data_IF_144996034943
#
_entry.id   IF_144996034943
#
_cell.length_a   1.000
_cell.length_b   1.000
_cell.length_c   1.000
_cell.angle_alpha   90.00
_cell.angle_beta   90.00
_cell.angle_gamma   90.00
#
_symmetry.space_group_name_H-M   'P 1'
#
loop_
_entity.id
_entity.type
_entity.pdbx_description
1 polymer ?
#
# COMPACT_ATOMS: atom_id res chain seq x y z
N UNK A 1 -78.66 5.10 8.46
CA UNK A 1 -78.16 5.33 10.24
C UNK A 1 -77.06 5.22 10.88
N UNK A 2 -76.35 6.58 10.65
CA UNK A 2 -75.01 6.83 10.92
C UNK A 2 -74.25 6.17 12.41
N UNK A 3 -73.44 5.59 12.36
CA UNK A 3 -72.65 5.32 13.19
C UNK A 3 -71.12 5.43 13.34
N UNK A 4 -70.85 6.75 13.92
CA UNK A 4 -69.21 6.95 14.74
C UNK A 4 -69.04 6.09 15.48
N UNK A 5 -67.73 5.66 15.30
CA UNK A 5 -66.48 5.57 16.64
C UNK A 5 -65.66 6.78 16.63
N UNK A 6 -65.32 6.68 17.69
CA UNK A 6 -64.18 7.57 18.28
C UNK A 6 -63.10 7.17 18.12
N UNK A 7 -62.01 7.74 17.29
CA UNK A 7 -60.53 7.00 18.02
C UNK A 7 -60.08 7.84 18.97
N UNK A 8 -59.85 7.74 19.78
CA UNK A 8 -58.65 7.92 21.46
C UNK A 8 -57.35 8.00 21.26
N UNK A 9 -57.09 9.28 20.90
CA UNK A 9 -55.57 9.16 20.47
C UNK A 9 -54.90 9.18 21.82
N UNK A 10 -53.86 8.26 21.68
CA UNK A 10 -52.57 8.18 22.80
C UNK A 10 -51.34 8.45 21.85
N UNK A 11 -51.04 9.52 22.54
CA UNK A 11 -49.23 10.44 22.56
C UNK A 11 -48.58 9.45 23.09
N UNK A 12 -47.92 8.41 22.50
CA UNK A 12 -46.77 8.26 22.68
C UNK A 12 -45.43 9.46 22.03
N UNK A 13 -45.01 9.97 22.77
CA UNK A 13 -43.45 10.90 22.36
C UNK A 13 -42.54 9.63 22.34
N UNK A 14 -42.11 9.02 21.58
CA UNK A 14 -40.42 8.63 21.14
C UNK A 14 -40.01 9.76 21.27
N UNK A 15 -39.16 10.02 22.05
CA UNK A 15 -37.87 11.30 22.13
C UNK A 15 -36.71 10.07 20.92
N UNK A 16 -36.79 10.52 19.85
CA UNK A 16 -35.97 10.15 19.03
C UNK A 16 -34.22 10.34 19.45
N UNK A 17 -33.63 10.11 20.44
CA UNK A 17 -32.05 10.73 20.46
C UNK A 17 -31.40 10.85 19.10
N UNK A 18 -30.84 11.89 19.01
CA UNK A 18 -29.75 11.90 17.31
C UNK A 18 -28.94 10.62 17.70
N UNK A 19 -28.78 9.68 16.73
CA UNK A 19 -27.46 8.81 16.64
C UNK A 19 -26.66 10.08 15.86
N UNK A 20 -25.83 10.23 16.61
CA UNK A 20 -24.30 10.96 15.84
C UNK A 20 -23.92 9.70 15.03
N UNK A 21 -24.12 9.47 13.48
CA UNK A 21 -23.16 9.25 12.61
C UNK A 21 -21.81 9.74 12.59
N UNK A 22 -20.83 8.59 13.25
CA UNK A 22 -19.87 9.03 13.04
C UNK A 22 -19.31 9.44 11.63
N UNK A 23 -19.27 10.79 11.25
CA UNK A 23 -18.72 11.15 9.97
C UNK A 23 -17.80 10.17 9.19
N UNK A 24 -17.58 9.67 8.46
CA UNK A 24 -16.53 8.70 7.75
C UNK A 24 -15.54 10.04 7.28
N UNK A 25 -14.18 9.91 7.58
CA UNK A 25 -13.76 10.54 6.74
C UNK A 25 -13.81 11.22 5.56
N UNK A 26 -14.53 12.27 4.71
CA UNK A 26 -14.60 12.39 3.67
C UNK A 26 -13.26 12.35 2.80
N UNK A 27 -13.55 11.29 2.08
CA UNK A 27 -12.67 10.88 1.11
C UNK A 27 -13.05 12.12 0.07
N UNK A 28 -11.97 12.34 -0.10
CA UNK A 28 -11.73 13.74 -0.79
C UNK A 28 -12.41 13.62 -2.29
N UNK A 29 -13.02 14.11 -2.96
CA UNK A 29 -13.74 13.36 -4.12
C UNK A 29 -12.02 13.82 -5.28
N UNK A 30 -11.77 13.02 -5.66
CA UNK A 30 -10.54 13.21 -6.77
C UNK A 30 -11.28 13.68 -7.75
N UNK A 31 -11.25 15.38 -7.93
CA UNK A 31 -12.33 15.91 -9.46
C UNK A 31 -11.28 16.23 -10.21
N UNK A 32 -11.42 15.89 -11.74
CA UNK A 32 -10.79 16.29 -12.40
C UNK A 32 -10.73 17.12 -13.24
N UNK A 33 -9.34 18.16 -13.44
CA UNK A 33 -9.52 19.64 -14.11
C UNK A 33 -10.54 19.32 -15.69
N UNK A 34 -10.87 20.53 -15.97
CA UNK A 34 -11.06 20.63 -17.35
C UNK A 34 -10.22 20.04 -18.38
N UNK A 35 -8.92 20.02 -17.88
CA UNK A 35 -7.88 19.34 -18.90
C UNK A 35 -7.79 17.79 -18.97
N UNK A 36 -8.78 17.20 -18.04
CA UNK A 36 -8.82 15.66 -17.78
C UNK A 36 -7.14 15.28 -17.00
N UNK A 37 -6.52 15.96 -16.36
CA UNK A 37 -5.62 15.64 -15.49
C UNK A 37 -6.44 16.04 -13.99
N UNK A 38 -5.45 15.28 -13.03
CA UNK A 38 -5.92 15.08 -11.81
C UNK A 38 -5.11 16.01 -10.51
N UNK A 39 -5.16 16.78 -9.51
CA UNK A 39 -3.99 17.13 -8.79
C UNK A 39 -3.27 16.46 -7.92
N UNK A 40 -2.17 16.15 -8.21
CA UNK A 40 -1.23 14.90 -7.30
C UNK A 40 -1.81 14.65 -5.39
N UNK A 41 -1.82 15.95 -4.97
CA UNK A 41 -2.21 16.28 -3.83
C UNK A 41 -3.38 14.63 -3.34
N UNK A 42 -3.80 14.79 -3.86
CA UNK A 42 -5.08 13.49 -3.68
C UNK A 42 -4.70 12.30 -3.84
N UNK A 43 -3.19 12.03 -3.82
CA UNK A 43 -2.72 10.51 -4.21
C UNK A 43 -2.60 10.10 -2.35
N UNK A 44 -2.57 10.55 -1.29
CA UNK A 44 -3.18 10.15 -0.61
C UNK A 44 -1.28 10.92 0.90
N UNK A 45 -2.10 10.72 1.92
CA UNK A 45 -0.66 11.50 2.91
C UNK A 45 0.22 10.21 2.51
N UNK A 46 1.28 10.20 2.53
CA UNK A 46 2.61 9.42 2.48
C UNK A 46 3.90 9.80 3.43
N UNK A 47 3.33 10.73 4.27
CA UNK A 47 4.32 11.28 4.60
C UNK A 47 3.59 11.54 6.42
N UNK A 48 4.00 10.52 6.99
CA UNK A 48 3.33 10.55 8.16
C UNK A 48 4.50 10.98 8.98
N UNK A 49 4.47 12.04 9.97
CA UNK A 49 5.09 12.75 10.85
C UNK A 49 4.98 11.74 12.76
N UNK A 50 3.46 11.52 12.54
CA UNK A 50 3.15 10.68 13.29
C UNK A 50 3.92 9.77 14.49
N UNK A 51 5.21 9.38 13.65
CA UNK A 51 6.19 8.19 14.46
C UNK A 51 6.47 9.18 15.64
N UNK A 52 7.34 10.54 14.46
CA UNK A 52 8.20 11.53 15.46
C UNK A 52 7.50 12.31 16.33
N UNK A 53 6.33 12.34 16.26
CA UNK A 53 5.26 13.14 17.26
C UNK A 53 4.56 11.70 18.89
N UNK A 54 4.37 11.06 18.35
CA UNK A 54 4.41 10.23 19.18
C UNK A 54 5.95 9.90 20.23
N UNK A 55 7.12 9.69 19.27
CA UNK A 55 8.16 9.39 20.18
C UNK A 55 8.50 10.66 21.35
N UNK A 56 7.87 11.79 20.68
CA UNK A 56 7.99 12.94 21.18
C UNK A 56 6.93 13.09 22.36
N UNK A 57 6.14 13.08 22.39
CA UNK A 57 4.76 12.90 23.40
C UNK A 57 5.18 11.93 24.31
N UNK A 58 5.47 10.48 23.98
CA UNK A 58 5.44 9.50 24.64
C UNK A 58 6.78 10.08 25.46
N UNK A 59 7.61 10.32 25.09
CA UNK A 59 9.43 10.99 25.81
C UNK A 59 9.14 12.09 26.40
N UNK A 60 7.82 13.10 26.85
CA UNK A 60 7.64 14.24 27.30
C UNK A 60 7.32 14.21 28.80
N UNK A 61 7.26 15.24 29.55
CA UNK A 61 6.83 14.82 31.28
C UNK A 61 5.10 14.70 31.34
N UNK A 62 4.18 14.66 30.44
CA UNK A 62 3.00 14.62 30.14
C UNK A 62 2.75 13.34 31.55
N UNK A 63 1.99 13.92 32.45
CA UNK A 63 0.92 13.41 33.62
C UNK A 63 0.61 12.26 33.21
N UNK A 64 -0.23 11.95 32.83
CA UNK A 64 -0.97 10.92 32.53
C UNK A 64 -0.12 9.54 31.83
N UNK A 65 0.65 10.23 30.59
CA UNK A 65 1.20 9.62 29.74
C UNK A 65 2.33 8.68 30.79
N UNK A 66 3.20 9.44 31.38
CA UNK A 66 4.15 8.88 32.59
C UNK A 66 3.29 7.93 33.81
N UNK A 67 2.15 8.12 34.72
CA UNK A 67 1.12 7.80 35.46
C UNK A 67 1.04 6.35 35.34
N UNK A 68 0.49 6.79 33.97
CA UNK A 68 -0.31 4.82 32.93
C UNK A 68 0.65 3.97 32.33
N UNK A 69 2.15 4.92 32.28
CA UNK A 69 3.40 4.16 31.97
C UNK A 69 3.25 3.45 30.42
N UNK A 70 2.77 4.71 29.77
CA UNK A 70 2.33 4.34 28.13
C UNK A 70 3.52 4.60 27.54
N UNK A 71 3.75 3.81 26.39
CA UNK A 71 4.98 3.43 25.41
C UNK A 71 4.81 4.60 24.35
N UNK A 72 5.81 4.42 23.17
CA UNK A 72 5.68 5.45 21.98
C UNK A 72 5.06 3.96 21.61
N UNK A 73 4.95 2.77 21.55
CA UNK A 73 4.05 1.68 20.98
C UNK A 73 3.03 1.50 21.10
N UNK A 74 2.42 2.15 22.00
CA UNK A 74 1.01 2.10 23.14
C UNK A 74 0.01 3.54 22.84
N UNK A 75 0.55 4.24 22.40
CA UNK A 75 0.30 5.58 22.68
C UNK A 75 -0.19 6.16 21.19
N UNK A 76 -1.75 6.13 21.57
CA UNK A 76 -2.47 6.24 20.50
C UNK A 76 -2.93 8.11 19.74
N UNK A 77 -2.80 8.51 18.64
CA UNK A 77 -2.87 10.02 18.83
C UNK A 77 -3.82 10.13 17.77
N UNK A 78 -4.72 10.92 17.87
CA UNK A 78 -5.48 11.63 16.93
C UNK A 78 -5.51 13.24 16.92
N UNK A 79 -4.96 13.61 15.57
CA UNK A 79 -4.92 15.03 15.25
C UNK A 79 -6.60 15.69 14.70
N UNK A 80 -6.79 16.62 15.44
CA UNK A 80 -8.57 16.58 15.60
C UNK A 80 -7.98 18.42 14.37
N UNK A 81 -6.82 18.92 14.58
CA UNK A 81 -6.42 20.31 13.95
C UNK A 81 -5.46 20.24 13.66
N UNK A 82 -5.24 20.45 12.42
CA UNK A 82 -3.75 20.88 11.30
C UNK A 82 -3.79 22.62 11.55
N UNK A 83 -3.54 23.19 11.90
CA UNK A 83 -3.17 25.01 11.73
C UNK A 83 -1.30 24.48 10.98
N UNK A 84 -1.25 25.57 10.23
CA UNK A 84 -0.11 25.92 9.64
C UNK A 84 0.95 26.14 10.68
N UNK A 85 0.58 26.06 12.30
CA UNK A 85 1.52 26.23 12.90
C UNK A 85 1.60 25.57 14.36
N UNK A 86 -0.09 24.95 14.35
CA UNK A 86 0.13 24.59 15.18
C UNK A 86 -1.26 22.92 15.59
N UNK A 87 -0.69 21.56 15.93
CA UNK A 87 -1.32 20.72 16.04
C UNK A 87 -2.04 20.38 17.26
N UNK A 88 -3.62 20.44 17.12
CA UNK A 88 -4.37 19.95 17.99
C UNK A 88 -4.46 18.45 18.10
N UNK A 89 -4.06 17.96 19.53
CA UNK A 89 -3.83 16.02 19.42
C UNK A 89 -4.24 15.53 20.85
N UNK A 90 -5.46 14.60 20.31
CA UNK A 90 -5.64 14.01 21.62
C UNK A 90 -4.98 12.88 21.54
N UNK A 91 -4.72 11.93 23.34
CA UNK A 91 -4.06 11.67 23.56
C UNK A 91 -4.79 10.05 23.55
N UNK A 92 -4.30 8.84 23.66
CA UNK A 92 -4.85 7.07 23.81
C UNK A 92 -4.08 6.22 24.20
N UNK A 93 -4.48 5.67 25.28
CA UNK A 93 -3.64 4.14 25.48
C UNK A 93 -4.47 3.07 24.74
N UNK A 94 -3.87 2.62 23.82
CA UNK A 94 -4.51 1.59 23.24
C UNK A 94 -4.53 0.07 23.88
N UNK A 95 -3.79 0.05 25.03
CA UNK A 95 -4.20 -1.30 25.66
C UNK A 95 -5.38 -0.94 26.07
N UNK A 96 -5.60 0.14 26.43
CA UNK A 96 -7.56 0.07 26.59
C UNK A 96 -8.55 0.04 25.56
N UNK A 97 -9.31 0.16 25.21
CA UNK A 97 -10.96 0.26 24.66
C UNK A 97 -11.85 0.92 25.59
N UNK A 98 -12.55 2.47 25.03
CA UNK A 98 -13.51 2.90 25.12
C UNK A 98 -14.77 1.40 25.09
N UNK A 99 -15.64 1.38 26.40
CA UNK A 99 -16.98 0.82 26.45
C UNK A 99 -17.67 1.71 27.08
N UNK A 100 -19.37 0.77 26.53
CA UNK A 100 -20.26 1.84 26.96
C UNK A 100 -20.41 2.17 28.67
N UNK A 101 -19.55 1.24 29.61
CA UNK A 101 -19.69 1.70 31.00
C UNK A 101 -18.66 2.42 30.92
N UNK A 102 -17.72 2.44 30.34
CA UNK A 102 -16.39 3.07 30.60
C UNK A 102 -15.79 4.03 29.20
N UNK A 103 -16.75 4.94 28.79
CA UNK A 103 -16.30 5.68 27.52
C UNK A 103 -14.86 6.57 27.56
N UNK A 104 -14.65 6.70 28.37
CA UNK A 104 -13.37 7.46 28.94
C UNK A 104 -12.34 6.41 28.75
N UNK A 105 -12.25 4.99 28.46
CA UNK A 105 -11.42 4.02 29.00
C UNK A 105 -10.11 4.17 28.06
N UNK A 106 -8.62 4.08 28.43
CA UNK A 106 -7.68 4.77 27.55
C UNK A 106 -7.53 6.19 26.84
N UNK A 107 -8.28 7.72 27.18
CA UNK A 107 -8.11 9.05 27.14
C UNK A 107 -7.31 9.24 27.73
N UNK A 108 -6.19 9.70 27.26
CA UNK A 108 -4.83 10.64 27.89
C UNK A 108 -4.77 11.81 28.25
N UNK A 109 -6.04 12.86 27.54
CA UNK A 109 -6.25 13.67 27.17
C UNK A 109 -5.61 14.47 26.01
N UNK A 110 -5.43 16.00 26.13
CA UNK A 110 -4.98 16.84 24.85
C UNK A 110 -3.36 17.61 25.11
N UNK A 111 -2.85 17.73 23.68
CA UNK A 111 -2.16 18.13 23.74
C UNK A 111 -1.48 19.15 22.55
N UNK A 112 -1.35 20.40 22.55
CA UNK A 112 -1.05 21.21 21.78
C UNK A 112 0.45 21.25 21.45
N UNK A 113 0.69 20.43 20.51
CA UNK A 113 2.10 20.87 19.65
C UNK A 113 2.34 22.27 18.32
N UNK A 114 2.92 23.33 19.20
CA UNK A 114 2.97 24.92 18.52
C UNK A 114 4.40 24.24 17.34
N UNK A 115 4.32 23.51 16.03
CA UNK A 115 5.26 24.13 15.22
C UNK A 115 6.13 24.96 14.63
N UNK A 116 6.08 25.84 15.27
CA UNK A 116 6.98 27.22 14.59
C UNK A 116 8.03 27.63 15.92
N UNK A 117 7.52 27.43 17.39
CA UNK A 117 7.92 27.83 18.34
C UNK A 117 8.86 26.01 18.96
N UNK A 118 7.95 25.35 18.74
CA UNK A 118 9.20 23.59 19.08
C UNK A 118 8.33 23.65 20.48
N UNK A 119 7.11 24.03 20.76
CA UNK A 119 6.95 23.53 22.38
C UNK A 119 5.64 23.03 22.07
N UNK A 120 5.12 22.08 23.10
CA UNK A 120 4.60 21.38 23.24
C UNK A 120 3.48 21.56 24.52
N UNK A 121 2.13 21.49 24.79
CA UNK A 121 1.39 21.86 25.90
C UNK A 121 0.46 21.45 26.01
N UNK A 122 0.01 20.63 27.44
CA UNK A 122 -1.10 19.68 27.88
C UNK A 122 -2.41 20.83 27.78
N UNK A 123 -3.20 20.67 26.74
CA UNK A 123 -4.60 21.47 26.28
C UNK A 123 -5.59 20.47 27.32
N UNK A 124 -5.25 20.17 29.07
CA UNK A 124 -6.59 19.30 29.26
C UNK A 124 -7.77 20.14 29.51
N UNK A 125 -8.25 19.64 30.48
CA UNK A 125 -10.07 20.25 30.81
C UNK A 125 -9.70 21.92 30.87
N UNK A 126 -8.74 22.26 31.14
CA UNK A 126 -8.69 24.00 31.40
C UNK A 126 -8.13 24.61 30.24
N UNK A 127 -8.58 25.12 28.94
CA UNK A 127 -7.76 25.61 27.89
C UNK A 127 -7.62 27.02 28.47
N UNK A 128 -7.94 27.81 28.82
CA UNK A 128 -7.30 29.04 29.17
C UNK A 128 -6.14 28.90 30.14
N UNK A 129 -5.47 28.03 30.77
CA UNK A 129 -4.43 27.32 31.61
C UNK A 129 -3.49 26.39 31.18
N UNK A 130 -2.97 26.33 29.68
CA UNK A 130 -2.12 25.13 29.21
C UNK A 130 -1.08 24.94 29.85
N UNK A 131 -0.61 23.64 29.83
CA UNK A 131 0.75 23.83 31.18
C UNK A 131 2.07 23.22 30.11
N UNK A 132 2.82 23.75 30.12
CA UNK A 132 4.25 24.02 29.40
C UNK A 132 4.87 21.75 29.74
N UNK A 133 5.15 21.40 28.69
CA UNK A 133 5.60 20.43 28.61
C UNK A 133 7.17 20.51 28.06
N UNK A 134 7.82 19.57 28.73
CA UNK A 134 9.30 19.40 28.62
C UNK A 134 9.43 18.22 27.62
N UNK A 135 10.45 17.72 26.57
CA UNK A 135 10.76 16.78 26.07
C UNK A 135 12.04 16.66 25.79
N UNK A 136 12.59 16.15 25.11
CA UNK A 136 14.32 15.86 23.85
C UNK A 136 14.10 16.75 23.25
N UNK A 137 15.27 18.03 23.52
CA UNK A 137 15.92 18.65 22.10
C UNK A 137 16.10 17.77 20.58
N UNK A 138 16.53 16.89 21.25
CA UNK A 138 16.92 16.11 19.94
C UNK A 138 15.86 15.31 18.70
N UNK A 139 14.59 15.18 20.24
CA UNK A 139 13.35 14.60 19.34
C UNK A 139 12.19 15.91 18.56
N UNK A 140 12.92 16.76 19.17
CA UNK A 140 12.13 18.04 18.73
C UNK A 140 12.92 18.41 17.62
N UNK A 141 13.89 18.83 17.32
CA UNK A 141 14.76 18.26 16.08
C UNK A 141 14.34 17.54 14.90
N UNK A 142 14.29 16.78 15.04
CA UNK A 142 13.37 15.32 14.47
C UNK A 142 12.49 15.48 14.06
N UNK A 143 11.20 15.82 15.02
CA UNK A 143 9.70 15.97 14.38
C UNK A 143 9.94 17.55 13.51
N UNK A 144 10.96 18.20 13.72
CA UNK A 144 10.68 19.39 12.79
C UNK A 144 11.39 19.67 11.74
N UNK A 145 12.70 18.37 11.88
CA UNK A 145 12.85 17.76 10.25
C UNK A 145 12.24 17.26 9.42
N UNK A 146 11.03 16.32 10.08
CA UNK A 146 10.12 15.66 9.21
C UNK A 146 8.67 16.67 8.68
N UNK A 147 8.69 17.81 9.82
CA UNK A 147 7.17 18.64 9.41
C UNK A 147 7.96 19.50 7.69
N UNK A 148 9.25 19.70 7.91
CA UNK A 148 10.18 20.50 7.15
C UNK A 148 10.01 19.52 5.92
N UNK A 149 10.46 18.44 5.49
CA UNK A 149 10.07 17.88 4.49
C UNK A 149 8.91 17.41 4.12
N UNK A 150 8.03 16.96 4.92
CA UNK A 150 6.17 16.98 4.63
C UNK A 150 6.01 18.08 3.75
N UNK A 151 5.88 19.19 4.51
CA UNK A 151 5.70 20.70 3.52
C UNK A 151 6.62 20.87 2.30
N UNK A 152 7.82 20.66 2.13
CA UNK A 152 8.50 20.56 0.67
C UNK A 152 7.84 19.24 -0.07
N UNK A 153 7.65 18.34 0.26
CA UNK A 153 7.20 17.24 -0.41
C UNK A 153 5.72 17.67 -0.74
N UNK A 154 4.63 18.21 -0.04
CA UNK A 154 3.11 18.82 -0.19
C UNK A 154 3.70 20.06 -1.73
N UNK A 155 4.60 20.49 -1.41
CA UNK A 155 4.76 22.07 -1.84
C UNK A 155 4.89 21.32 -3.74
N UNK A 156 5.61 20.06 -3.76
CA UNK A 156 6.17 19.68 -4.57
C UNK A 156 4.77 18.81 -5.71
N UNK A 157 4.08 17.91 -4.84
CA UNK A 157 2.54 17.71 -5.03
C UNK A 157 1.62 18.91 -5.47
N UNK A 158 1.41 19.83 -5.09
CA UNK A 158 0.94 20.51 -5.37
C UNK A 158 0.44 21.67 -6.21
N UNK A 159 2.39 21.38 -7.40
CA UNK A 159 2.59 21.97 -8.84
C UNK A 159 2.12 20.83 -9.30
N UNK A 160 2.39 19.12 -9.02
CA UNK A 160 2.36 18.21 -10.33
C UNK A 160 0.77 17.94 -10.57
N UNK A 161 0.51 17.90 -11.93
CA UNK A 161 -0.88 17.09 -12.22
C UNK A 161 -0.39 15.85 -12.87
N UNK A 162 -1.27 14.85 -12.49
CA UNK A 162 -1.51 13.59 -13.05
C UNK A 162 -2.36 13.38 -14.51
N UNK A 163 -2.02 12.61 -15.15
CA UNK A 163 -2.57 11.98 -16.22
C UNK A 163 -2.68 10.22 -16.83
N UNK A 164 -4.20 9.97 -16.49
CA UNK A 164 -4.36 8.66 -17.41
C UNK A 164 -3.24 8.30 -17.97
N UNK A 165 -2.88 7.15 -18.10
CA UNK A 165 -2.00 6.80 -18.93
C UNK A 165 -2.04 4.66 -19.28
N UNK A 166 -1.68 4.61 -20.03
CA UNK A 166 -2.10 2.54 -20.54
C UNK A 166 -0.18 2.15 -19.90
N UNK A 167 0.29 1.86 -19.15
CA UNK A 167 1.09 1.43 -18.60
C UNK A 167 1.65 0.08 -19.91
N UNK A 168 2.69 -0.03 -20.16
CA UNK A 168 3.44 -1.07 -21.31
C UNK A 168 3.29 -2.43 -20.64
N UNK A 169 3.27 -2.37 -19.06
CA UNK A 169 2.71 -3.46 -18.41
C UNK A 169 1.91 -3.05 -16.85
N UNK A 170 0.85 -3.56 -16.23
CA UNK A 170 -0.02 -3.27 -15.21
C UNK A 170 1.09 -3.45 -13.85
N UNK A 171 1.63 -4.48 -14.16
CA UNK A 171 2.94 -4.93 -13.18
C UNK A 171 4.13 -4.43 -13.14
N UNK A 172 4.95 -4.09 -12.03
CA UNK A 172 6.61 -4.27 -12.32
C UNK A 172 7.29 -4.59 -11.37
N UNK A 173 8.16 -5.07 -11.66
CA UNK A 173 9.37 -6.18 -10.59
C UNK A 173 9.87 -4.98 -10.02
N UNK A 174 10.19 -5.43 -8.51
CA UNK A 174 11.33 -4.62 -7.79
C UNK A 174 12.97 -5.45 -8.21
N UNK A 175 14.15 -4.41 -8.40
CA UNK A 175 15.12 -5.18 -9.17
C UNK A 175 16.24 -4.57 -8.52
N UNK A 176 17.77 -4.45 -8.84
CA UNK A 176 18.44 -3.98 -7.91
C UNK A 176 19.31 -4.63 -6.58
N UNK A 177 19.84 -4.18 -5.30
CA UNK A 177 20.33 -4.72 -4.58
C UNK A 177 19.48 -4.06 -3.06
N UNK A 178 19.28 -4.32 -2.19
CA UNK A 178 18.73 -3.42 -1.08
C UNK A 178 16.90 -3.47 -1.37
N UNK A 179 16.58 -2.57 0.02
CA UNK A 179 15.12 -1.62 -0.07
C UNK A 179 15.39 -0.48 -1.32
N UNK A 180 14.06 -1.01 -2.05
CA UNK A 180 13.39 0.12 -2.45
C UNK A 180 12.67 1.06 -2.10
N UNK A 181 13.03 2.30 -1.40
CA UNK A 181 12.09 3.46 -0.46
C UNK A 181 10.67 3.90 -1.14
N UNK A 182 9.59 3.70 -0.38
CA UNK A 182 8.56 4.74 -1.22
C UNK A 182 9.12 6.07 -1.35
N UNK A 183 8.39 7.02 -1.96
CA UNK A 183 8.29 8.28 -1.69
C UNK A 183 6.77 9.31 -1.93
N UNK A 184 6.74 9.94 -1.22
CA UNK A 184 5.89 10.67 -0.84
C UNK A 184 5.44 11.68 -2.25
N UNK A 185 6.68 12.08 -3.37
CA UNK A 185 6.47 13.08 -4.54
C UNK A 185 7.45 12.54 -4.84
N UNK A 186 7.71 12.47 -6.16
CA UNK A 186 8.66 11.79 -7.08
C UNK A 186 9.46 12.60 -7.27
N UNK A 187 10.85 12.50 -6.00
CA UNK A 187 11.38 13.43 -5.82
C UNK A 187 12.64 12.82 -4.79
N UNK A 188 13.75 12.55 -4.79
CA UNK A 188 15.08 12.08 -3.76
C UNK A 188 14.59 12.61 -2.08
N UNK A 189 14.68 13.66 -1.93
CA UNK A 189 14.20 13.92 -0.84
C UNK A 189 12.90 13.75 -0.15
N UNK A 190 12.22 13.30 -0.51
CA UNK A 190 10.55 12.56 -0.15
C UNK A 190 10.73 11.33 0.05
N UNK A 191 12.04 10.66 0.31
CA UNK A 191 11.65 8.89 0.58
C UNK A 191 11.35 9.05 1.92
N UNK A 192 10.37 8.05 2.30
CA UNK A 192 10.14 7.59 3.29
C UNK A 192 10.24 6.05 3.95
N UNK A 193 11.57 6.56 5.08
CA UNK A 193 12.59 5.50 5.78
C UNK A 193 12.10 4.79 6.03
N UNK A 194 10.45 4.32 6.82
CA UNK A 194 10.01 3.35 7.10
C UNK A 194 8.79 2.39 5.82
N UNK A 195 8.68 2.55 5.17
CA UNK A 195 7.87 2.24 4.30
C UNK A 195 9.12 1.75 2.72
N UNK A 196 9.37 0.43 2.76
CA UNK A 196 9.89 -0.03 1.18
C UNK A 196 9.72 -0.98 1.04
N UNK A 197 9.90 -1.58 -0.44
CA UNK A 197 9.99 -3.30 -0.86
C UNK A 197 11.69 -3.32 -1.26
N UNK A 198 11.39 -5.28 -1.27
CA UNK A 198 12.72 -5.68 -1.71
C UNK A 198 13.03 -6.04 -2.79
N UNK A 199 13.96 -6.57 -3.93
CA UNK A 199 14.01 -7.13 -4.60
C UNK A 199 13.38 -8.39 -5.41
N UNK A 200 12.22 -8.61 -6.13
CA UNK A 200 11.71 -9.39 -6.48
C UNK A 200 10.04 -9.04 -5.81
N UNK A 201 9.30 -8.03 -5.22
CA UNK A 201 8.41 -7.66 -5.11
C UNK A 201 7.81 -6.99 -6.22
N UNK A 202 6.42 -7.38 -6.41
CA UNK A 202 5.71 -7.14 -7.94
C UNK A 202 4.78 -5.86 -7.50
N UNK A 203 4.88 -5.28 -7.84
CA UNK A 203 3.82 -3.51 -7.50
C UNK A 203 3.15 -3.59 -8.83
N UNK A 204 1.91 -3.05 -8.73
CA UNK A 204 1.16 -2.08 -9.42
C UNK A 204 0.87 -0.69 -9.83
N UNK A 205 0.60 -0.79 -11.41
CA UNK A 205 1.19 0.82 -11.20
C UNK A 205 -0.59 0.90 -11.19
N UNK A 206 -0.84 2.45 -10.79
CA UNK A 206 -2.03 3.57 -10.50
C UNK A 206 -2.78 3.58 -11.81
N UNK A 207 -1.84 3.39 -13.11
CA UNK A 207 -2.77 4.37 -14.29
C UNK A 207 -2.38 5.31 -14.32
N UNK A 208 -1.48 6.35 -13.63
CA UNK A 208 -1.74 7.40 -13.14
C UNK A 208 0.25 8.05 -13.54
N UNK A 209 0.18 9.23 -14.73
CA UNK A 209 1.78 9.69 -14.50
C UNK A 209 2.10 11.15 -14.37
N UNK A 210 2.62 11.57 -14.07
CA UNK A 210 3.12 12.86 -13.89
C UNK A 210 3.19 13.54 -15.00
N UNK A 211 2.68 14.75 -15.29
CA UNK A 211 2.38 15.67 -16.88
C UNK A 211 3.80 16.03 -16.70
N UNK A 212 4.36 16.38 -16.27
CA UNK A 212 5.54 16.70 -16.19
C UNK A 212 6.62 16.17 -15.65
N UNK A 213 8.30 15.91 -15.56
CA UNK A 213 9.22 15.90 -14.38
C UNK A 213 9.12 16.82 -13.35
N UNK A 214 9.15 16.91 -12.28
CA UNK A 214 9.41 17.44 -11.14
C UNK A 214 10.83 18.22 -11.36
N UNK A 215 10.72 19.68 -11.36
CA UNK A 215 11.91 20.87 -11.48
C UNK A 215 13.15 20.62 -11.07
N UNK A 216 14.52 19.71 -11.84
CA UNK A 216 15.96 19.76 -10.99
C UNK A 216 15.60 18.28 -10.49
N UNK A 217 14.68 17.41 -10.70
CA UNK A 217 14.82 15.69 -10.54
C UNK A 217 14.99 15.18 -11.45
N UNK A 218 16.88 14.23 -11.78
CA UNK A 218 16.82 13.97 -13.02
C UNK A 218 16.14 12.51 -13.08
N UNK A 219 16.24 11.70 -12.27
CA UNK A 219 15.77 10.75 -11.93
C UNK A 219 13.96 10.56 -12.34
N UNK A 220 13.42 9.13 -12.90
CA UNK A 220 12.49 9.07 -13.33
C UNK A 220 11.33 8.46 -12.47
N UNK A 221 10.43 8.37 -12.49
CA UNK A 221 9.20 8.16 -11.15
C UNK A 221 8.17 6.94 -11.49
N UNK A 222 7.62 6.45 -10.94
CA UNK A 222 6.65 5.46 -11.71
C UNK A 222 5.63 5.55 -9.90
N UNK A 223 4.30 5.88 -10.05
CA UNK A 223 2.91 5.62 -9.08
C UNK A 223 3.05 4.62 -9.08
N UNK A 224 2.89 3.91 -7.69
CA UNK A 224 3.10 2.53 -7.99
C UNK A 224 2.29 1.81 -6.14
N UNK A 225 1.14 1.44 -6.70
CA UNK A 225 0.74 0.77 -4.96
C UNK A 225 1.33 -0.55 -4.98
N UNK A 226 1.34 -1.36 -3.58
CA UNK A 226 1.58 -2.53 -2.93
C UNK A 226 0.90 -3.13 -1.76
N UNK A 227 0.42 -3.40 -1.79
CA UNK A 227 -0.63 -3.99 -0.60
C UNK A 227 -2.08 -2.63 -0.19
N UNK A 228 -1.53 -1.99 0.70
CA UNK A 228 -2.44 -0.91 1.28
C UNK A 228 -1.70 0.61 1.06
N UNK A 229 -0.54 0.46 0.50
CA UNK A 229 0.67 1.61 0.02
C UNK A 229 0.27 1.75 -1.14
N UNK A 230 0.47 3.26 -1.32
CA UNK A 230 0.57 3.68 -2.69
C UNK A 230 1.98 4.95 -3.00
N UNK A 231 2.43 4.96 -3.46
CA UNK A 231 3.94 6.31 -3.33
C UNK A 231 4.54 5.91 -4.70
N UNK A 232 5.13 7.00 -5.03
CA UNK A 232 6.54 7.35 -6.09
C UNK A 232 7.62 6.24 -5.80
N UNK A 233 8.07 5.76 -6.60
CA UNK A 233 9.22 4.72 -6.82
C UNK A 233 10.19 4.74 -7.72
N UNK A 234 11.68 5.10 -7.92
CA UNK A 234 12.34 5.59 -9.01
C UNK A 234 12.34 4.27 -9.97
N UNK A 235 12.36 5.03 -10.89
CA UNK A 235 11.77 3.91 -11.88
C UNK A 235 13.19 2.60 -12.64
N UNK A 236 14.67 3.33 -12.19
CA UNK A 236 15.92 2.35 -11.80
C UNK A 236 15.95 1.30 -10.70
N UNK A 237 14.57 1.34 -10.09
CA UNK A 237 14.43 0.37 -8.83
C UNK A 237 13.44 -0.72 -9.80
N UNK A 238 13.17 -0.88 -10.90
CA UNK A 238 11.64 -1.46 -11.41
C UNK A 238 12.11 -2.03 -12.69
N UNK A 239 11.95 -3.03 -13.09
CA UNK A 239 11.61 -3.73 -14.51
C UNK A 239 10.27 -4.33 -14.70
N UNK A 240 9.74 -3.57 -15.61
CA UNK A 240 8.64 -4.39 -16.06
C UNK A 240 8.44 -5.90 -16.15
N UNK A 241 7.07 -5.99 -16.29
CA UNK A 241 7.07 -7.22 -15.21
C UNK A 241 6.63 -8.67 -16.95
N UNK A 242 6.50 -7.74 -17.93
CA UNK A 242 6.11 -8.21 -19.18
C UNK A 242 7.61 -8.17 -19.53
N UNK A 243 8.67 -7.21 -19.98
CA UNK A 243 9.82 -7.45 -19.98
C UNK A 243 10.70 -8.62 -19.58
N UNK A 244 10.88 -8.59 -18.33
CA UNK A 244 11.07 -10.05 -17.31
C UNK A 244 10.55 -11.01 -17.81
N UNK A 245 9.56 -11.27 -18.19
CA UNK A 245 8.51 -12.63 -18.95
C UNK A 245 9.33 -12.96 -20.22
N UNK A 246 9.42 -11.73 -21.32
CA UNK A 246 9.58 -12.17 -22.52
C UNK A 246 11.38 -12.33 -22.40
N UNK A 247 11.87 -11.79 -21.52
CA UNK A 247 13.36 -11.90 -21.50
C UNK A 247 13.98 -13.52 -21.03
N UNK A 248 12.67 -14.04 -20.10
CA UNK A 248 13.12 -15.03 -19.60
C UNK A 248 12.76 -16.06 -20.84
N UNK A 249 11.52 -16.28 -21.50
CA UNK A 249 11.29 -17.29 -22.36
C UNK A 249 12.55 -17.11 -23.42
N UNK A 250 13.20 -15.75 -23.90
CA UNK A 250 13.67 -15.87 -25.01
C UNK A 250 15.67 -16.86 -24.44
N UNK A 251 15.76 -16.93 -23.38
CA UNK A 251 16.66 -17.17 -22.55
C UNK A 251 16.89 -18.66 -22.40
N UNK A 252 15.46 -18.90 -22.24
CA UNK A 252 15.22 -20.46 -22.00
C UNK A 252 14.93 -21.62 -23.88
N UNK A 253 14.51 -20.59 -24.76
CA UNK A 253 14.88 -20.78 -26.09
C UNK A 253 16.12 -20.77 -26.79
N UNK A 254 16.86 -20.20 -25.83
CA UNK A 254 18.54 -20.10 -26.88
C UNK A 254 19.34 -21.37 -25.84
N UNK A 255 18.76 -21.57 -25.00
CA UNK A 255 19.00 -22.47 -23.89
C UNK A 255 18.70 -23.65 -24.65
N UNK A 256 17.13 -23.99 -25.23
CA UNK A 256 16.79 -25.07 -25.77
C UNK A 256 17.51 -25.58 -27.39
N UNK A 257 17.76 -24.20 -28.32
CA UNK A 257 18.25 -24.60 -29.25
C UNK A 257 19.55 -24.66 -29.42
N UNK A 258 20.57 -24.33 -28.05
CA UNK A 258 21.97 -24.80 -27.80
C UNK A 258 22.30 -26.46 -27.87
N UNK A 259 20.92 -26.87 -26.97
CA UNK A 259 20.73 -28.42 -26.46
C UNK A 259 20.28 -29.12 -28.55
N UNK A 260 19.56 -28.82 -29.00
CA UNK A 260 19.38 -29.26 -29.96
C UNK A 260 20.20 -29.42 -31.51
N UNK A 261 21.22 -28.84 -31.32
CA UNK A 261 22.35 -29.06 -32.16
C UNK A 261 22.85 -30.00 -31.79
N UNK A 262 23.14 -30.94 -30.87
CA UNK A 262 23.44 -32.40 -30.98
C UNK A 262 22.04 -33.25 -30.69
N UNK A 263 20.57 -32.78 -30.84
CA UNK A 263 19.81 -33.87 -30.47
C UNK A 263 18.61 -33.48 -31.03
N UNK A 264 17.39 -34.07 -31.44
CA UNK A 264 16.27 -33.82 -32.28
C UNK A 264 15.11 -33.49 -30.71
N UNK A 265 14.58 -32.69 -31.69
CA UNK A 265 13.40 -31.96 -30.60
C UNK A 265 12.36 -33.80 -30.42
N UNK A 266 12.06 -33.52 -29.22
CA UNK A 266 11.50 -34.94 -28.62
C UNK A 266 10.50 -34.65 -27.68
N UNK A 267 8.97 -34.60 -28.05
CA UNK A 267 8.33 -34.59 -26.26
C UNK A 267 7.70 -35.81 -26.31
N UNK A 268 7.31 -35.63 -24.97
CA UNK A 268 7.27 -37.09 -24.03
C UNK A 268 6.15 -36.96 -22.89
N UNK A 269 5.27 -37.57 -22.63
CA UNK A 269 4.00 -37.97 -21.83
C UNK A 269 5.19 -37.92 -20.13
N UNK A 270 4.37 -36.87 -19.65
CA UNK A 270 4.50 -36.88 -18.15
C UNK A 270 2.90 -37.26 -17.58
N UNK A 271 3.18 -37.45 -16.26
CA UNK A 271 2.26 -37.21 -15.30
C UNK A 271 2.00 -36.52 -13.96
N UNK A 272 0.63 -35.64 -14.04
CA UNK A 272 1.19 -34.53 -13.05
C UNK A 272 1.04 -35.22 -11.53
N UNK A 273 1.81 -34.87 -10.68
CA UNK A 273 1.82 -35.36 -9.21
C UNK A 273 0.89 -34.40 -8.01
N UNK A 274 1.02 -33.09 -8.29
CA UNK A 274 0.50 -32.19 -7.38
C UNK A 274 -0.89 -31.98 -7.46
N UNK A 275 -2.06 -31.94 -6.91
CA UNK A 275 -2.56 -31.73 -6.61
C UNK A 275 -3.89 -30.83 -8.02
N UNK A 276 -2.74 -29.71 -7.80
CA UNK A 276 -2.66 -28.74 -8.50
C UNK A 276 -1.61 -28.01 -9.59
N UNK A 277 -1.22 -27.81 -10.50
CA UNK A 277 0.15 -27.75 -11.64
C UNK A 277 -0.36 -26.79 -11.86
N UNK A 278 -0.12 -25.18 -12.17
CA UNK A 278 -0.21 -24.08 -13.26
C UNK A 278 0.55 -24.11 -14.19
N UNK A 279 -0.18 -23.70 -15.36
CA UNK A 279 0.54 -22.63 -16.31
C UNK A 279 1.13 -21.45 -15.62
N UNK A 280 2.24 -21.16 -16.55
CA UNK A 280 2.75 -20.24 -16.40
C UNK A 280 3.12 -19.61 -18.05
N UNK A 281 3.22 -18.39 -18.46
CA UNK A 281 3.57 -17.69 -19.51
C UNK A 281 5.12 -17.59 -19.89
N UNK A 282 5.79 -17.59 -18.71
CA UNK A 282 7.41 -17.71 -18.89
C UNK A 282 8.20 -18.64 -17.72
N UNK A 283 9.42 -19.35 -17.62
CA UNK A 283 9.90 -19.99 -16.82
C UNK A 283 10.16 -18.95 -15.44
N UNK A 284 9.20 -18.40 -15.00
CA UNK A 284 9.10 -17.60 -13.80
C UNK A 284 7.96 -17.50 -12.98
N UNK A 285 7.55 -17.89 -11.88
CA UNK A 285 6.71 -17.88 -11.20
C UNK A 285 5.84 -16.66 -10.98
N UNK A 286 6.17 -15.82 -11.54
CA UNK A 286 5.02 -14.30 -11.47
C UNK A 286 5.05 -14.11 -12.87
N UNK A 287 5.27 -15.00 -13.90
CA UNK A 287 4.76 -14.76 -15.24
C UNK A 287 3.67 -15.79 -15.02
N UNK A 288 2.64 -15.30 -14.85
CA UNK A 288 1.22 -16.27 -14.10
C UNK A 288 0.53 -16.00 -15.93
N UNK A 289 -0.56 -17.46 -16.00
CA UNK A 289 -1.01 -17.30 -16.93
C UNK A 289 -2.41 -16.74 -16.12
N UNK A 290 -3.62 -16.54 -16.88
CA UNK A 290 -5.06 -16.77 -16.15
C UNK A 290 -5.32 -18.36 -15.09
N UNK A 291 -5.64 -18.06 -14.22
CA UNK A 291 -5.49 -18.37 -12.93
C UNK A 291 -6.68 -20.16 -13.11
N UNK A 292 -7.00 -20.26 -14.13
CA UNK A 292 -7.47 -20.99 -15.18
C UNK A 292 -7.41 -22.14 -14.91
N UNK A 293 -6.18 -21.77 -15.80
CA UNK A 293 -5.07 -22.42 -16.59
C UNK A 293 -4.05 -23.28 -15.72
N UNK A 294 -4.54 -24.52 -15.72
CA UNK A 294 -4.33 -25.62 -14.66
C UNK A 294 -4.13 -27.03 -14.79
N UNK A 295 -3.42 -28.00 -14.81
CA UNK A 295 -3.78 -29.35 -14.74
C UNK A 295 -3.84 -29.86 -13.05
N UNK A 296 -4.13 -31.16 -13.02
CA UNK A 296 -4.35 -31.61 -12.02
C UNK A 296 -3.67 -33.09 -12.00
N UNK A 297 -3.59 -33.78 -10.36
CA UNK A 297 -3.03 -35.10 -10.16
C UNK A 297 -3.31 -36.19 -10.80
N UNK A 298 -2.58 -36.74 -11.98
CA UNK A 298 -2.89 -37.64 -12.69
C UNK A 298 -3.09 -37.27 -13.86
N UNK A 299 -3.22 -35.83 -14.40
CA UNK A 299 -3.10 -35.50 -16.33
C UNK A 299 -2.69 -35.61 -16.26
N UNK A 300 -2.13 -36.48 -17.80
CA UNK A 300 -0.94 -36.19 -18.77
C UNK A 300 -0.84 -35.38 -19.46
N UNK A 301 0.58 -34.66 -19.57
CA UNK A 301 1.40 -33.15 -20.36
C UNK A 301 2.23 -33.48 -21.20
N UNK A 302 2.18 -33.10 -22.34
CA UNK A 302 3.25 -33.51 -23.06
C UNK A 302 4.03 -32.30 -23.27
N UNK A 303 5.37 -32.52 -22.66
CA UNK A 303 6.74 -31.81 -22.65
C UNK A 303 7.64 -32.32 -23.76
N UNK A 304 7.64 -30.56 -24.38
CA UNK A 304 8.23 -30.95 -25.56
C UNK A 304 10.32 -30.46 -24.95
N UNK A 305 10.12 -29.56 -24.27
CA UNK A 305 11.39 -29.00 -23.79
C UNK A 305 11.81 -30.07 -22.15
N UNK A 306 12.39 -31.16 -22.44
CA UNK A 306 12.44 -31.95 -21.09
C UNK A 306 13.75 -31.39 -20.14
N UNK A 307 14.48 -30.53 -20.98
CA UNK A 307 15.62 -30.11 -20.04
C UNK A 307 15.07 -28.65 -18.92
N UNK A 308 14.53 -28.95 -17.82
CA UNK A 308 14.14 -28.00 -17.33
C UNK A 308 15.01 -26.68 -17.22
N UNK A 309 14.66 -25.09 -17.57
CA UNK A 309 15.25 -24.13 -17.48
C UNK A 309 14.50 -23.19 -16.08
N UNK A 310 15.57 -22.90 -15.04
CA UNK A 310 14.88 -22.37 -13.84
C UNK A 310 14.15 -23.14 -13.50
N UNK A 311 14.07 -24.80 -13.43
CA UNK A 311 13.22 -25.70 -12.81
C UNK A 311 11.75 -25.65 -13.61
N UNK A 312 11.61 -24.72 -14.61
CA UNK A 312 10.56 -25.05 -15.11
C UNK A 312 10.63 -26.02 -16.08
N UNK A 313 9.61 -26.59 -17.08
CA UNK A 313 9.87 -27.24 -18.19
C UNK A 313 8.35 -26.71 -19.34
N UNK A 314 8.42 -26.42 -20.52
CA UNK A 314 7.59 -26.11 -21.69
C UNK A 314 6.54 -27.56 -21.98
N UNK A 315 5.35 -27.30 -21.90
CA UNK A 315 4.89 -28.32 -22.37
C UNK A 315 3.04 -28.24 -22.95
N UNK A 316 2.66 -29.27 -23.21
CA UNK A 316 1.13 -28.78 -23.65
C UNK A 316 0.19 -29.70 -22.96
N UNK A 317 -0.80 -29.08 -22.53
CA UNK A 317 -1.92 -30.41 -22.07
C UNK A 317 -3.37 -30.20 -22.85
N UNK A 318 -4.04 -31.33 -23.52
CA UNK A 318 -5.46 -31.52 -24.18
C UNK A 318 -6.65 -31.76 -22.76
N UNK A 319 -7.20 -31.12 -22.90
CA UNK A 319 -8.44 -31.40 -21.81
C UNK A 319 -8.98 -32.75 -22.39
N UNK A 320 -9.45 -33.94 -21.80
CA UNK A 320 -9.74 -34.57 -22.73
C UNK A 320 -11.08 -34.87 -22.79
N UNK A 321 -12.15 -33.86 -22.00
CA UNK A 321 -13.57 -33.99 -21.79
C UNK A 321 -13.84 -32.42 -23.21
N UNK A 322 -13.38 -31.74 -23.17
CA UNK A 322 -13.58 -30.60 -23.95
C UNK A 322 -12.46 -30.34 -25.36
N UNK A 323 -11.53 -30.85 -25.42
CA UNK A 323 -10.27 -30.90 -26.22
C UNK A 323 -9.37 -29.34 -26.21
N UNK A 324 -9.95 -28.82 -25.47
CA UNK A 324 -9.24 -27.47 -25.08
C UNK A 324 -7.62 -27.97 -25.03
N UNK A 325 -7.30 -27.41 -25.62
CA UNK A 325 -5.40 -27.09 -25.51
C UNK A 325 -5.04 -26.10 -24.69
N UNK A 326 -3.91 -26.45 -24.12
CA UNK A 326 -2.96 -25.25 -23.15
C UNK A 326 -1.82 -25.61 -22.73
N UNK A 327 -1.13 -24.37 -23.26
CA UNK A 327 0.51 -24.85 -23.77
C UNK A 327 0.70 -23.46 -22.82
N UNK A 328 2.42 -23.73 -22.20
CA UNK A 328 3.14 -22.74 -21.19
C UNK A 328 4.26 -23.55 -20.47
N UNK A 329 5.02 -23.00 -20.01
CA UNK A 329 5.88 -23.62 -18.43
C UNK A 329 5.38 -23.92 -17.47
N UNK A 330 5.42 -25.13 -16.98
CA UNK A 330 5.08 -25.71 -15.66
C UNK A 330 6.48 -25.91 -15.02
N UNK A 331 6.13 -26.07 -13.25
CA UNK A 331 7.27 -26.24 -12.38
C UNK A 331 7.30 -27.86 -12.91
N UNK A 332 8.60 -27.86 -13.04
CA UNK A 332 9.10 -29.35 -13.11
C UNK A 332 9.40 -30.23 -11.89
N UNK A 333 9.06 -29.73 -10.32
CA UNK A 333 8.84 -30.84 -9.89
C UNK A 333 7.62 -30.96 -9.41
N UNK A 334 6.49 -31.13 -10.36
CA UNK A 334 5.08 -31.15 -10.09
C UNK A 334 4.92 -32.41 -11.07
N UNK A 335 5.56 -32.89 -12.08
CA UNK A 335 5.86 -33.82 -13.22
C UNK A 335 6.63 -35.17 -12.68
N UNK A 336 5.85 -36.19 -13.48
CA UNK A 336 6.83 -37.53 -12.63
C UNK A 336 6.51 -37.80 -14.83
N UNK A 337 8.30 -38.51 -15.42
CA UNK A 337 7.95 -39.18 -16.27
C UNK A 337 7.60 -40.32 -16.19
#
# INVERSE_FOLDING_TARGET
MRFRITALRNSVFFAALPVIAAAAPATAEVTADEDGTVAAAASGPLFDCDRELIKLIAGSNHALVRAEKVTADRLGIYIENRDINELAIQLSDTRQKPSPESPGAGQLGWVTYNIKDNTLTATGADIEHPVPLTFSAVQGEQLQSCLKKEKTCQQILSTLRLTPFIAMSPEWRVTGKGRAYFHAAPAQQCRDDNTFVVPGDVLQVTGLRATEPVKGEKESWLLVAYGNTQGWINVNRLESQDDLCGAATEKADKQYQAGLKNNKPSSYKYSVTQKRLRFYDAPDKKCSTNAADYVVKDDAVWVDRPQPYQGFVHGRYIHPATGKVTEGWLDAGGLKK
#
